data_IF_885973421298
#
_entry.id   IF_885973421298
#
_cell.length_a   1.000
_cell.length_b   1.000
_cell.length_c   1.000
_cell.angle_alpha   90.00
_cell.angle_beta   90.00
_cell.angle_gamma   90.00
#
_symmetry.space_group_name_H-M   'P 1'
#
loop_
_entity.id
_entity.type
_entity.pdbx_description
1 polymer ?
#
# COMPACT_ATOMS: atom_id res chain seq x y z
N UNK A 1 -31.20 0.97 -9.24
CA UNK A 1 -30.17 0.20 -9.52
C UNK A 1 -29.42 0.64 -8.99
N UNK A 2 -28.23 0.36 -7.74
CA UNK A 2 -26.93 0.74 -7.15
C UNK A 2 -25.49 0.61 -7.82
N UNK A 3 -25.19 1.30 -8.29
CA UNK A 3 -23.77 0.89 -9.32
C UNK A 3 -22.86 0.57 -8.28
N UNK A 4 -22.81 -0.53 -7.97
CA UNK A 4 -21.62 -1.52 -7.64
C UNK A 4 -20.06 -0.89 -7.90
N UNK A 5 -19.40 0.45 -7.60
CA UNK A 5 -18.46 0.49 -7.86
C UNK A 5 -17.11 -0.54 -7.67
N UNK A 6 -17.33 -1.58 -7.86
CA UNK A 6 -15.77 -2.91 -7.73
C UNK A 6 -14.73 -1.81 -8.16
N UNK A 7 -14.04 -1.58 -6.96
CA UNK A 7 -12.26 -1.42 -6.57
C UNK A 7 -11.31 -2.02 -7.44
N UNK A 8 -11.50 -2.85 -8.53
CA UNK A 8 -10.56 -3.70 -8.93
C UNK A 8 -9.42 -3.38 -9.20
N UNK A 9 -8.67 -4.47 -7.82
CA UNK A 9 -7.55 -4.34 -8.09
C UNK A 9 -6.54 -4.46 -8.97
N UNK A 10 -6.02 -3.37 -8.84
CA UNK A 10 -5.49 -3.02 -10.51
C UNK A 10 -4.58 -3.89 -10.80
N UNK A 11 -3.45 -4.93 -9.64
CA UNK A 11 -2.73 -6.07 -9.58
C UNK A 11 -3.26 -6.94 -8.78
N UNK A 12 -3.53 -7.92 -9.35
CA UNK A 12 -4.23 -9.16 -8.23
C UNK A 12 -2.98 -10.14 -7.68
N UNK A 13 -1.90 -9.88 -8.38
CA UNK A 13 -0.30 -10.17 -8.14
C UNK A 13 -0.15 -9.05 -6.93
N UNK A 14 -0.37 -8.17 -6.32
CA UNK A 14 0.30 -7.26 -5.38
C UNK A 14 -0.45 -7.36 -4.75
N UNK A 15 -1.91 -8.20 -4.22
CA UNK A 15 -2.64 -8.14 -3.45
C UNK A 15 -2.01 -8.75 -2.41
N UNK A 16 -1.36 -10.21 -2.22
CA UNK A 16 -0.97 -10.29 -1.22
C UNK A 16 0.18 -9.60 -0.37
N UNK A 17 1.40 -9.20 -1.12
CA UNK A 17 2.13 -8.08 -0.40
C UNK A 17 1.77 -6.77 -0.03
N UNK A 18 0.40 -6.27 -0.18
CA UNK A 18 -0.17 -5.04 -0.07
C UNK A 18 -0.65 -5.90 1.26
N UNK A 19 -1.11 -7.06 1.18
CA UNK A 19 -1.75 -7.64 2.81
C UNK A 19 -0.87 -7.82 3.66
N UNK A 20 0.39 -8.08 3.42
CA UNK A 20 1.29 -8.31 4.29
C UNK A 20 2.22 -7.27 4.75
N UNK A 21 2.45 -5.99 3.95
CA UNK A 21 2.81 -4.56 4.49
C UNK A 21 1.56 -4.26 5.18
N UNK A 22 0.46 -3.75 4.78
CA UNK A 22 -0.71 -3.69 6.02
C UNK A 22 -0.65 -4.20 7.45
N UNK A 23 -0.07 -5.64 7.44
CA UNK A 23 0.06 -6.60 8.91
C UNK A 23 1.08 -5.41 9.39
N UNK A 24 2.55 -5.41 8.82
CA UNK A 24 3.70 -4.57 9.28
C UNK A 24 3.74 -3.29 9.61
N UNK A 25 3.09 -3.05 8.64
CA UNK A 25 2.73 -1.06 9.37
C UNK A 25 1.72 -0.76 10.28
N UNK A 26 0.33 -1.84 10.27
CA UNK A 26 -0.22 -1.72 11.60
C UNK A 26 0.37 -2.23 12.93
N UNK A 27 1.30 -3.45 12.80
CA UNK A 27 1.96 -3.64 13.96
C UNK A 27 2.80 -2.19 14.24
N UNK A 28 4.11 -1.73 13.46
CA UNK A 28 4.38 -0.48 13.60
C UNK A 28 4.18 0.62 14.22
N UNK A 29 2.54 0.65 13.83
CA UNK A 29 1.72 2.16 14.38
C UNK A 29 0.98 1.42 15.72
N UNK A 30 1.32 0.25 16.24
CA UNK A 30 0.65 -0.47 17.69
C UNK A 30 -1.10 -0.32 17.08
N UNK A 31 -1.27 -0.50 16.30
CA UNK A 31 -2.67 -0.35 15.70
C UNK A 31 -2.99 -2.03 15.48
N UNK A 32 -4.22 -2.38 15.81
CA UNK A 32 -4.61 -3.95 15.92
C UNK A 32 -5.41 -3.82 14.80
N UNK A 33 -5.45 -4.73 13.72
CA UNK A 33 -6.55 -5.07 12.51
C UNK A 33 -7.16 -6.01 13.38
N UNK A 34 -8.75 -5.66 12.85
CA UNK A 34 -9.86 -6.88 13.12
C UNK A 34 -9.80 -8.02 11.99
N UNK A 35 -9.21 -9.39 12.98
CA UNK A 35 -9.19 -10.34 11.84
C UNK A 35 -10.89 -10.85 11.11
N UNK A 36 -11.64 -10.58 11.39
CA UNK A 36 -13.33 -10.36 11.06
C UNK A 36 -13.48 -10.08 9.80
N UNK A 37 -12.40 -8.89 9.25
CA UNK A 37 -12.33 -8.07 8.44
C UNK A 37 -13.82 -6.44 8.54
N UNK A 38 -14.01 -6.75 9.59
CA UNK A 38 -14.99 -5.73 10.51
C UNK A 38 -14.30 -4.65 10.98
N UNK A 39 -13.96 -3.71 9.76
CA UNK A 39 -13.24 -2.00 10.09
C UNK A 39 -14.18 -1.47 10.88
N UNK A 40 -15.30 -1.41 11.35
CA UNK A 40 -16.45 -0.19 11.90
C UNK A 40 -16.06 0.26 13.21
N UNK A 41 -15.54 -0.97 14.40
CA UNK A 41 -15.36 -0.70 15.52
C UNK A 41 -13.50 0.78 15.71
N UNK A 42 -12.70 0.60 14.34
CA UNK A 42 -11.91 0.89 14.26
C UNK A 42 -11.90 2.34 14.24
N UNK A 43 -10.77 2.79 14.79
CA UNK A 43 -10.86 5.08 14.11
C UNK A 43 -10.70 5.14 13.26
N UNK A 44 -11.23 5.66 12.15
CA UNK A 44 -10.81 6.38 11.01
C UNK A 44 -9.45 6.87 10.71
N UNK A 45 -9.16 7.53 12.04
CA UNK A 45 -7.61 8.03 11.75
C UNK A 45 -6.88 6.74 11.93
N UNK A 46 -6.57 5.82 12.43
CA UNK A 46 -6.02 4.50 12.24
C UNK A 46 -6.26 3.57 11.32
N UNK A 47 -7.48 3.67 10.93
CA UNK A 47 -7.53 3.16 8.95
C UNK A 47 -7.03 4.32 8.10
N UNK A 48 -7.06 5.21 8.22
CA UNK A 48 -6.46 6.43 7.49
C UNK A 48 -4.63 6.20 7.81
N UNK A 49 -4.21 6.36 8.68
CA UNK A 49 -2.44 6.18 9.13
C UNK A 49 -1.83 4.71 8.21
N UNK A 50 -2.84 3.52 8.57
CA UNK A 50 -2.17 2.72 7.97
C UNK A 50 -1.76 2.66 6.55
N UNK A 51 -3.45 3.29 5.78
CA UNK A 51 -3.19 3.09 4.21
C UNK A 51 -2.08 4.33 3.87
N UNK A 52 -1.92 5.71 5.01
CA UNK A 52 -1.34 6.66 4.31
C UNK A 52 0.41 5.95 4.58
N UNK A 53 0.64 4.91 5.16
CA UNK A 53 1.74 4.52 4.92
C UNK A 53 2.65 3.47 4.29
N UNK A 54 1.32 2.73 3.76
CA UNK A 54 1.49 1.71 2.59
C UNK A 54 1.73 2.70 1.66
N UNK A 55 0.80 3.56 1.27
CA UNK A 55 1.26 4.36 0.32
C UNK A 55 2.40 5.24 0.01
N UNK A 56 3.30 5.44 1.34
CA UNK A 56 4.24 6.53 1.08
C UNK A 56 5.96 5.02 1.02
N UNK A 57 5.48 4.42 1.52
CA UNK A 57 6.24 2.93 1.44
C UNK A 57 6.48 2.44 -0.10
N UNK A 58 5.27 1.79 -1.02
CA UNK A 58 4.79 1.85 -2.36
C UNK A 58 5.81 2.80 -3.04
N UNK A 59 5.80 4.06 -2.57
CA UNK A 59 6.30 5.29 -3.76
C UNK A 59 8.06 5.05 -3.48
N UNK A 60 8.44 5.63 -1.83
CA UNK A 60 10.00 5.17 -1.67
C UNK A 60 10.43 4.10 -2.61
N UNK A 61 9.66 2.82 -3.13
CA UNK A 61 10.16 1.74 -3.32
C UNK A 61 10.29 2.36 -5.31
N UNK A 62 9.36 2.89 -5.35
CA UNK A 62 8.73 2.87 -6.81
C UNK A 62 10.06 4.25 -6.93
N UNK A 63 10.31 4.99 -6.19
CA UNK A 63 11.43 6.38 -6.78
C UNK A 63 12.85 5.50 -6.26
N UNK A 64 12.83 4.29 -5.52
CA UNK A 64 14.43 3.46 -5.58
C UNK A 64 14.56 3.34 -7.32
N UNK A 65 13.40 2.24 -7.62
CA UNK A 65 13.22 2.01 -8.76
C UNK A 65 13.67 2.73 -10.09
N UNK A 66 12.83 3.93 -9.74
CA UNK A 66 13.00 4.74 -10.76
C UNK A 66 14.50 5.63 -11.00
N UNK A 67 14.93 5.77 -9.68
CA UNK A 67 16.21 6.70 -9.28
C UNK A 67 17.22 5.53 -9.56
N UNK A 68 17.62 4.85 -9.48
CA UNK A 68 18.29 3.54 -9.82
C UNK A 68 18.33 2.97 -11.66
N UNK A 69 17.31 3.89 -12.63
CA UNK A 69 17.14 3.55 -13.73
C UNK A 69 17.56 5.03 -14.84
N UNK A 70 18.21 5.98 -14.34
CA UNK A 70 18.60 6.80 -14.32
C UNK A 70 20.25 7.49 -14.80
N UNK A 71 21.04 6.22 -14.62
CA UNK A 71 22.61 6.01 -14.51
C UNK A 71 22.97 5.06 -15.22
N UNK A 72 22.70 5.47 -16.72
CA UNK A 72 23.17 3.96 -17.60
C UNK A 72 23.14 3.42 -18.97
N UNK A 73 22.97 4.74 -19.68
CA UNK A 73 22.77 4.77 -21.54
C UNK A 73 23.15 5.97 -22.01
N UNK A 74 23.49 7.15 -21.82
CA UNK A 74 23.70 8.43 -22.23
C UNK A 74 24.92 8.98 -22.17
N UNK A 75 25.89 8.04 -22.11
CA UNK A 75 27.69 8.46 -22.27
C UNK A 75 28.28 7.73 -23.35
N UNK A 76 27.35 7.41 -24.71
CA UNK A 76 28.52 6.57 -25.68
C UNK A 76 27.39 6.90 -27.15
N UNK A 77 27.63 8.06 -27.60
CA UNK A 77 27.66 8.07 -28.95
C UNK A 77 28.08 9.24 -29.22
#
# INVERSE_FOLDING_TARGET
MASSRSNNILVQQAKSALEQMKYEVAQELGIQIPQDGYYGNMATRDTGAIGGHITRRLIQIAEQQLSGGSNGNFRRM
#
